data_IF_269270018178
#
_entry.id   IF_269270018178
#
_cell.length_a   1.000
_cell.length_b   1.000
_cell.length_c   1.000
_cell.angle_alpha   90.00
_cell.angle_beta   90.00
_cell.angle_gamma   90.00
#
_symmetry.space_group_name_H-M   'P 1'
#
loop_
_entity.id
_entity.type
_entity.pdbx_description
1 polymer ?
#
# COMPACT_ATOMS: atom_id res chain seq x y z
N UNK A 1 8.15 -0.67 -2.94
CA UNK A 1 7.76 0.36 -1.74
C UNK A 1 7.55 -0.58 -0.44
N UNK A 2 7.98 -0.21 0.77
CA UNK A 2 7.44 -1.09 1.99
C UNK A 2 7.28 0.12 2.82
N UNK A 3 6.12 -0.15 3.80
CA UNK A 3 5.96 0.14 5.09
C UNK A 3 7.02 -0.19 6.31
N UNK A 4 6.76 0.79 7.14
CA UNK A 4 8.05 1.06 7.89
C UNK A 4 7.15 0.03 9.56
N UNK A 5 7.55 -0.92 10.14
CA UNK A 5 6.83 -1.49 11.13
C UNK A 5 7.07 -1.00 12.46
N UNK A 6 6.92 0.37 12.57
CA UNK A 6 7.78 1.34 13.81
C UNK A 6 6.25 2.26 14.62
N UNK A 7 5.61 1.05 14.58
CA UNK A 7 4.08 0.87 15.72
C UNK A 7 2.51 2.32 15.74
N UNK A 8 2.01 1.44 15.43
CA UNK A 8 0.81 1.73 15.27
C UNK A 8 0.73 3.41 14.68
N UNK A 9 1.55 3.98 13.66
CA UNK A 9 1.14 4.88 12.68
C UNK A 9 0.10 4.97 11.87
N UNK A 10 0.78 5.31 11.13
CA UNK A 10 -0.52 5.50 9.24
C UNK A 10 0.75 6.11 8.27
N UNK A 11 0.78 4.91 6.91
CA UNK A 11 2.05 5.05 6.48
C UNK A 11 1.57 5.51 5.36
N UNK A 12 1.78 6.88 4.41
CA UNK A 12 0.93 7.34 3.31
C UNK A 12 2.01 6.89 1.79
N UNK A 13 2.24 5.53 1.60
CA UNK A 13 3.06 5.17 0.48
C UNK A 13 2.08 5.90 -0.94
N UNK A 14 3.27 6.42 -1.25
CA UNK A 14 2.65 7.32 -3.04
C UNK A 14 3.50 6.63 -3.86
N UNK A 15 2.90 5.99 -4.54
CA UNK A 15 3.24 5.49 -5.92
C UNK A 15 3.51 6.33 -7.38
N UNK A 16 4.19 6.03 -7.95
CA UNK A 16 4.75 6.98 -9.29
C UNK A 16 4.32 6.42 -10.38
N UNK A 17 4.68 7.19 -11.50
CA UNK A 17 3.81 6.63 -13.16
C UNK A 17 4.75 4.68 -13.06
N UNK A 18 3.50 4.09 -13.83
CA UNK A 18 4.49 2.41 -14.35
C UNK A 18 3.81 1.41 -13.10
N UNK A 19 4.87 0.30 -13.34
CA UNK A 19 4.54 -0.88 -12.73
C UNK A 19 5.38 -0.21 -11.35
N UNK A 20 3.90 -0.62 -10.31
CA UNK A 20 4.96 -0.50 -8.85
C UNK A 20 4.32 -1.29 -7.84
N UNK A 21 5.38 -2.39 -7.05
CA UNK A 21 4.98 -3.16 -6.08
C UNK A 21 4.69 -2.69 -4.38
N UNK A 22 4.15 -2.30 -4.40
CA UNK A 22 3.43 -1.43 -2.72
C UNK A 22 3.79 -2.70 -1.65
N UNK A 23 4.01 -2.80 -0.68
CA UNK A 23 3.83 -3.16 1.03
C UNK A 23 3.79 -2.86 1.49
N UNK A 24 2.45 -3.09 2.70
CA UNK A 24 2.13 -2.28 3.64
C UNK A 24 1.06 -3.83 4.70
N UNK A 25 2.32 -5.00 4.66
CA UNK A 25 1.27 -5.94 5.73
C UNK A 25 2.35 -5.96 6.48
N UNK A 26 2.58 -4.78 7.33
CA UNK A 26 3.42 -4.99 8.68
C UNK A 26 2.83 -5.17 9.50
N UNK A 27 0.77 -5.48 9.69
CA UNK A 27 0.30 -5.73 10.64
C UNK A 27 0.34 -4.67 11.75
N UNK A 28 0.55 -3.27 11.66
CA UNK A 28 -0.14 -2.44 12.39
C UNK A 28 -1.65 -1.89 12.17
N UNK A 29 -1.46 -0.41 12.75
CA UNK A 29 -2.62 0.67 12.23
C UNK A 29 -3.17 0.66 10.93
N UNK A 30 -3.93 -0.01 10.03
CA UNK A 30 -4.19 0.67 8.87
C UNK A 30 -3.74 1.92 8.03
N UNK A 31 -2.44 1.53 7.07
CA UNK A 31 -2.35 2.22 6.48
C UNK A 31 -3.24 3.22 4.95
N UNK A 32 -2.38 3.46 4.70
CA UNK A 32 -3.06 4.75 3.05
C UNK A 32 -1.94 4.79 1.65
N UNK A 33 -2.68 3.90 1.21
CA UNK A 33 -1.92 3.88 0.03
C UNK A 33 -2.64 4.54 -1.54
N UNK A 34 -1.63 4.85 -2.03
CA UNK A 34 -1.75 5.49 -3.46
C UNK A 34 -0.56 5.24 -4.45
N UNK A 35 -1.17 4.22 -5.48
CA UNK A 35 -0.15 3.29 -6.38
C UNK A 35 0.04 3.93 -7.23
N UNK A 36 -0.29 5.64 -7.61
CA UNK A 36 -0.40 6.50 -8.68
C UNK A 36 -0.59 5.59 -9.66
N UNK A 37 0.01 6.28 -11.21
CA UNK A 37 -0.43 6.08 -12.40
C UNK A 37 -0.27 4.94 -12.82
N UNK A 38 -0.89 3.27 -13.29
CA UNK A 38 -0.35 2.12 -13.71
C UNK A 38 -1.11 1.24 -13.48
N UNK A 39 -0.13 -0.03 -13.62
CA UNK A 39 -0.77 -1.36 -13.30
C UNK A 39 -0.09 -1.82 -11.68
N UNK A 40 0.10 -1.04 -10.85
CA UNK A 40 0.48 -1.20 -9.68
C UNK A 40 -0.03 -2.43 -8.82
N UNK A 41 0.64 -2.99 -7.96
CA UNK A 41 0.12 -4.15 -7.34
C UNK A 41 0.30 -3.35 -5.65
N UNK A 42 -0.53 -4.14 -4.63
CA UNK A 42 -0.78 -3.74 -3.44
C UNK A 42 -0.87 -4.89 -2.58
N UNK A 43 0.05 -5.17 -1.61
CA UNK A 43 0.03 -6.27 -0.76
C UNK A 43 -0.42 -5.30 0.61
N UNK A 44 -1.31 -5.36 1.49
CA UNK A 44 -2.13 -5.40 2.57
C UNK A 44 -2.26 -6.05 3.28
N UNK A 45 -2.77 -5.50 4.87
CA UNK A 45 -3.46 -6.47 5.92
C UNK A 45 -5.17 -6.05 5.70
N UNK A 46 -5.64 -4.97 5.41
CA UNK A 46 -6.53 -4.47 5.10
C UNK A 46 -6.95 -4.30 3.65
N UNK A 47 -7.93 -4.28 2.78
CA UNK A 47 -8.34 -3.88 1.91
C UNK A 47 -8.84 -2.11 2.05
N UNK A 48 -9.03 -1.88 3.08
CA UNK A 48 -9.61 -0.72 4.00
C UNK A 48 -8.31 0.61 3.81
N UNK A 49 -7.21 -0.01 3.55
CA UNK A 49 -5.53 0.94 3.42
C UNK A 49 -5.31 1.15 2.44
N UNK A 50 -6.02 0.50 0.80
CA UNK A 50 -6.12 1.03 -0.17
C UNK A 50 -6.75 2.39 -0.60
N UNK A 51 -6.01 3.33 -1.15
CA UNK A 51 -7.19 4.72 -1.16
C UNK A 51 -7.21 4.81 -2.68
N UNK A 52 -6.08 4.73 -3.31
CA UNK A 52 -6.31 4.45 -4.74
C UNK A 52 -5.18 4.18 -6.03
N UNK A 53 -5.47 4.04 -6.93
CA UNK A 53 -3.89 3.83 -7.63
C UNK A 53 -3.33 1.84 -7.67
N UNK A 54 -3.89 1.36 -7.22
CA UNK A 54 -3.53 0.08 -7.15
C UNK A 54 -4.54 -0.95 -8.12
N UNK A 55 -3.88 -1.15 -9.02
CA UNK A 55 -4.69 -1.96 -10.35
C UNK A 55 -5.07 -3.66 -9.67
N UNK A 56 -4.44 -4.26 -8.40
CA UNK A 56 -3.97 -5.55 -7.89
C UNK A 56 -4.23 -5.38 -6.70
N UNK A 57 -4.90 -5.46 -5.80
CA UNK A 57 -4.75 -5.55 -4.09
C UNK A 57 -4.62 -6.58 -3.61
N UNK A 58 -4.23 -7.52 -2.85
CA UNK A 58 -3.50 -9.04 -2.33
C UNK A 58 -3.85 -8.47 -1.00
N UNK A 59 -4.79 -8.89 -0.34
CA UNK A 59 -4.86 -8.98 1.56
C UNK A 59 -4.04 -10.27 2.27
N UNK A 60 -3.49 -10.43 2.93
CA UNK A 60 -2.77 -11.20 3.45
C UNK A 60 -3.05 -11.51 5.26
#
# INVERSE_FOLDING_TARGET
MRANTYGNDKDVIKGSAGFDLIYVDDGDTRDRIFGGKGNDRCVVDARSEVVSGCSRIIVQ
#
